data_IF_408810923829
#
_entry.id   IF_408810923829
#
_cell.length_a   1.000
_cell.length_b   1.000
_cell.length_c   1.000
_cell.angle_alpha   90.00
_cell.angle_beta   90.00
_cell.angle_gamma   90.00
#
_symmetry.space_group_name_H-M   'P 1'
#
loop_
_entity.id
_entity.type
_entity.pdbx_description
1 polymer ?
#
# COMPACT_ATOMS: atom_id res chain seq x y z
N UNK A 1 -10.27 13.18 2.56
CA UNK A 1 -10.13 11.47 2.44
C UNK A 1 -10.09 10.93 4.16
N UNK A 2 -11.06 9.81 3.89
CA UNK A 2 -10.59 8.89 5.11
C UNK A 2 -10.08 7.93 4.93
N UNK A 3 -9.24 7.18 6.57
CA UNK A 3 -8.63 6.20 6.39
C UNK A 3 -10.01 4.82 7.36
N UNK A 4 -9.84 3.40 6.93
CA UNK A 4 -10.38 2.63 7.36
C UNK A 4 -9.80 1.66 7.74
N UNK A 5 -9.39 1.21 9.19
CA UNK A 5 -8.54 0.08 9.71
C UNK A 5 -9.78 -0.66 10.13
N UNK A 6 -9.28 -1.87 10.59
CA UNK A 6 -9.70 -3.23 10.53
C UNK A 6 -9.82 -3.52 12.03
N UNK A 7 -8.85 -3.31 12.79
CA UNK A 7 -8.16 -3.79 13.98
C UNK A 7 -7.57 -2.67 14.69
N UNK A 8 -7.12 -2.27 16.09
CA UNK A 8 -6.37 -1.51 16.37
C UNK A 8 -4.27 -2.11 16.81
N UNK A 9 -4.65 -3.26 16.03
CA UNK A 9 -3.23 -3.94 15.79
C UNK A 9 -2.42 -2.67 14.75
N UNK A 10 -1.13 -2.39 14.75
CA UNK A 10 -0.61 -1.15 14.38
C UNK A 10 -1.24 0.17 14.56
N UNK A 11 -1.89 0.49 15.02
CA UNK A 11 -2.85 1.42 15.34
C UNK A 11 -1.96 3.15 16.32
N UNK A 12 -1.43 2.73 17.13
CA UNK A 12 -0.15 3.52 17.64
C UNK A 12 1.15 3.74 16.32
N UNK A 13 1.79 2.64 16.17
CA UNK A 13 2.49 3.28 15.53
C UNK A 13 2.19 3.59 14.18
N UNK A 14 1.30 3.43 13.56
CA UNK A 14 0.24 3.88 12.75
C UNK A 14 0.36 5.82 12.81
N UNK A 15 -0.38 6.05 13.80
CA UNK A 15 -0.54 7.75 14.19
C UNK A 15 0.53 7.99 14.33
N UNK A 16 1.42 7.46 15.11
CA UNK A 16 2.80 7.69 15.64
C UNK A 16 4.01 8.06 14.18
N UNK A 17 3.48 7.15 13.37
CA UNK A 17 4.17 7.79 11.58
C UNK A 17 3.87 8.64 11.42
N UNK A 18 2.75 9.37 11.37
CA UNK A 18 2.14 10.37 10.96
C UNK A 18 1.60 10.15 9.27
N UNK A 19 1.30 9.07 9.11
CA UNK A 19 1.19 8.17 7.62
C UNK A 19 -0.29 9.03 7.20
N UNK A 20 -1.18 9.56 7.75
CA UNK A 20 -2.47 9.94 7.29
C UNK A 20 -2.33 11.09 8.12
N UNK A 21 -2.74 11.91 7.27
CA UNK A 21 -3.45 13.27 8.13
C UNK A 21 -5.06 13.51 7.84
N UNK A 22 -5.83 12.68 7.28
CA UNK A 22 -6.89 12.35 7.86
C UNK A 22 -7.64 12.09 8.77
N UNK A 23 -9.39 11.57 8.98
CA UNK A 23 -9.92 10.92 9.46
C UNK A 23 -9.54 9.16 9.86
N UNK A 24 -9.27 8.67 10.46
CA UNK A 24 -8.89 7.34 11.03
C UNK A 24 -10.38 6.66 11.79
N UNK A 25 -10.69 5.70 11.13
CA UNK A 25 -11.83 4.87 11.84
C UNK A 25 -11.43 3.41 12.00
N UNK A 26 -12.01 2.50 12.77
CA UNK A 26 -11.47 1.14 13.26
C UNK A 26 -12.94 0.73 13.33
N UNK A 27 -13.35 -0.31 11.90
CA UNK A 27 -14.05 -1.49 11.74
C UNK A 27 -13.57 -2.60 12.64
N UNK A 28 -13.81 -2.79 13.67
CA UNK A 28 -13.74 -4.03 14.53
C UNK A 28 -14.66 -5.14 14.20
N UNK A 29 -15.68 -4.86 13.18
CA UNK A 29 -16.93 -5.87 13.13
C UNK A 29 -16.90 -6.36 11.41
N UNK A 30 -15.59 -6.14 10.59
CA UNK A 30 -15.23 -5.92 9.83
C UNK A 30 -16.52 -6.06 8.49
N UNK A 31 -17.38 -4.65 9.01
CA UNK A 31 -18.89 -4.33 8.56
C UNK A 31 -18.37 -3.72 6.86
N UNK A 32 -17.69 -2.87 6.82
CA UNK A 32 -17.05 -2.09 5.53
C UNK A 32 -16.47 -3.44 5.00
N UNK A 33 -15.53 -3.99 5.18
CA UNK A 33 -14.99 -4.62 4.76
C UNK A 33 -15.61 -5.65 4.32
N UNK A 34 -17.04 -6.45 4.53
CA UNK A 34 -17.52 -7.32 3.94
C UNK A 34 -18.46 -6.94 3.05
N UNK A 35 -18.93 -5.20 3.25
CA UNK A 35 -19.86 -4.64 2.23
C UNK A 35 -18.94 -4.21 1.09
N UNK A 36 -17.73 -4.18 1.16
CA UNK A 36 -16.88 -3.78 -0.20
C UNK A 36 -16.82 -5.17 -0.86
N UNK A 37 -17.06 -6.52 -0.21
CA UNK A 37 -16.33 -7.19 -0.99
C UNK A 37 -14.90 -7.57 -0.40
N UNK A 38 -14.26 -7.04 0.43
CA UNK A 38 -12.55 -7.80 0.12
C UNK A 38 -12.64 -9.13 0.35
N UNK A 39 -11.97 -9.40 0.02
CA UNK A 39 -11.82 -11.04 0.65
C UNK A 39 -10.08 -11.25 1.27
N UNK A 40 -10.41 -12.90 1.80
CA UNK A 40 -9.02 -12.98 2.02
C UNK A 40 -8.92 -14.01 1.09
N UNK A 41 -7.42 -13.59 0.32
CA UNK A 41 -6.77 -14.80 -0.58
C UNK A 41 -6.74 -15.80 0.22
N UNK A 42 -7.42 -17.08 -0.59
CA UNK A 42 -6.88 -18.52 0.29
C UNK A 42 -5.05 -18.46 0.54
N UNK A 43 -4.60 -19.04 1.05
CA UNK A 43 -3.21 -19.45 0.93
C UNK A 43 -2.04 -19.19 0.15
N UNK A 44 -2.58 -20.13 -0.70
CA UNK A 44 -2.35 -20.50 -2.03
C UNK A 44 -1.87 -19.22 -2.52
N UNK A 45 -2.74 -18.28 -3.02
CA UNK A 45 -2.66 -17.04 -3.67
C UNK A 45 -1.78 -16.16 -3.57
N UNK A 46 -1.95 -15.74 -2.23
CA UNK A 46 -0.95 -15.35 -1.28
C UNK A 46 0.71 -15.47 -1.60
N UNK A 47 0.93 -16.69 -0.90
CA UNK A 47 2.69 -17.01 -1.16
C UNK A 47 2.72 -16.81 -2.81
N UNK A 48 1.90 -17.27 -3.57
CA UNK A 48 2.27 -17.70 -5.28
C UNK A 48 2.80 -16.04 -5.36
N UNK A 49 2.07 -14.95 -4.93
CA UNK A 49 2.20 -13.54 -5.10
C UNK A 49 3.72 -13.27 -4.93
N UNK A 50 3.97 -13.56 -4.06
CA UNK A 50 5.30 -12.84 -3.25
C UNK A 50 6.59 -13.49 -3.80
N UNK A 51 6.13 -14.68 -4.28
CA UNK A 51 7.24 -15.31 -5.38
C UNK A 51 7.39 -14.54 -6.37
N UNK A 52 6.38 -14.29 -6.90
CA UNK A 52 6.38 -13.45 -8.21
C UNK A 52 7.38 -12.15 -8.63
N UNK A 53 7.73 -11.80 -9.83
CA UNK A 53 8.71 -10.67 -10.17
C UNK A 53 7.99 -9.58 -9.42
N UNK A 54 6.96 -8.94 -9.57
CA UNK A 54 6.24 -7.89 -8.54
C UNK A 54 6.76 -7.96 -6.88
N UNK A 55 6.41 -8.98 -6.26
CA UNK A 55 6.88 -9.21 -4.90
C UNK A 55 8.35 -9.16 -4.64
N UNK A 56 8.72 -9.59 -5.54
CA UNK A 56 10.55 -9.80 -5.25
C UNK A 56 10.92 -8.57 -5.88
N UNK A 57 10.37 -7.58 -6.60
CA UNK A 57 11.00 -6.49 -6.73
C UNK A 57 10.61 -5.50 -5.60
N UNK A 58 9.49 -5.94 -4.67
CA UNK A 58 9.27 -5.16 -4.00
C UNK A 58 9.81 -5.37 -2.37
N UNK A 59 10.14 -7.04 -2.69
CA UNK A 59 11.31 -6.99 -1.20
C UNK A 59 12.42 -6.68 -1.22
N UNK A 60 13.13 -6.31 -2.25
CA UNK A 60 14.22 -5.55 -3.06
C UNK A 60 14.49 -4.28 -2.51
N UNK A 61 13.45 -3.76 -2.71
CA UNK A 61 13.00 -2.33 -2.68
C UNK A 61 12.76 -2.27 -0.86
N UNK A 62 12.03 -2.80 -0.13
CA UNK A 62 11.84 -2.50 1.02
C UNK A 62 13.16 -3.22 1.88
N UNK A 63 14.03 -4.43 1.64
CA UNK A 63 15.16 -4.48 2.05
C UNK A 63 16.36 -3.38 1.65
N UNK A 64 16.07 -2.52 0.82
CA UNK A 64 17.23 -1.09 0.87
C UNK A 64 16.78 -0.19 1.74
N UNK A 65 15.47 -0.36 1.73
CA UNK A 65 15.25 0.76 2.53
C UNK A 65 15.29 0.36 4.39
N UNK A 66 15.58 -1.35 4.43
CA UNK A 66 15.84 -1.53 5.71
C UNK A 66 14.25 -1.44 6.19
N UNK A 67 13.13 -2.01 5.38
CA UNK A 67 11.65 -2.31 5.88
C UNK A 67 11.50 -3.53 5.95
N UNK A 68 11.00 -4.21 7.34
CA UNK A 68 11.15 -5.27 8.08
C UNK A 68 9.72 -5.53 8.19
N UNK A 69 9.12 -6.98 7.42
CA UNK A 69 7.90 -7.27 7.56
C UNK A 69 7.54 -7.53 8.73
N UNK A 70 6.11 -7.34 9.33
CA UNK A 70 5.43 -7.43 10.85
C UNK A 70 4.23 -8.35 10.35
N UNK A 71 4.55 -9.14 11.03
CA UNK A 71 3.34 -10.31 10.58
C UNK A 71 2.34 -10.58 11.93
N UNK A 72 2.19 -8.94 12.29
CA UNK A 72 1.06 -9.26 13.45
C UNK A 72 -0.15 -8.61 12.94
N UNK A 73 -1.08 -9.53 13.60
CA UNK A 73 -2.55 -9.18 12.77
C UNK A 73 -3.21 -10.17 11.84
N UNK A 74 -3.97 -9.63 11.17
CA UNK A 74 -4.53 -11.10 10.30
C UNK A 74 -3.88 -10.75 8.54
N UNK A 75 -2.95 -11.53 8.62
CA UNK A 75 -1.58 -11.36 7.48
C UNK A 75 -2.49 -12.05 6.01
N UNK A 76 -4.10 -12.31 6.12
CA UNK A 76 -4.13 -12.71 5.11
C UNK A 76 -5.51 -12.01 4.48
N UNK A 77 -5.86 -10.63 4.61
CA UNK A 77 -6.11 -9.89 4.58
C UNK A 77 -6.38 -8.91 3.29
N UNK A 78 -6.88 -8.90 2.31
CA UNK A 78 -6.56 -7.85 1.35
C UNK A 78 -7.83 -6.31 1.23
N UNK A 79 -6.95 -5.31 0.79
CA UNK A 79 -7.06 -4.14 1.14
C UNK A 79 -8.20 -3.19 -0.27
N UNK A 80 -8.10 -2.12 -0.40
CA UNK A 80 -8.59 -1.75 -1.39
C UNK A 80 -8.90 -0.23 -1.68
N UNK A 81 -8.58 0.58 -2.46
CA UNK A 81 -9.60 1.91 -2.19
C UNK A 81 -10.33 2.32 -3.32
N UNK A 82 -11.75 3.03 -2.33
CA UNK A 82 -12.71 3.19 -3.17
C UNK A 82 -12.98 5.17 -2.99
N UNK A 83 -13.13 5.52 -4.19
CA UNK A 83 -13.43 6.67 -4.70
C UNK A 83 -14.88 7.05 -4.69
N UNK A 84 -15.39 7.67 -3.96
CA UNK A 84 -17.08 8.13 -4.37
C UNK A 84 -17.38 9.96 -4.27
N UNK A 85 -18.00 9.91 -4.82
CA UNK A 85 -18.47 11.02 -5.36
C UNK A 85 -19.67 11.51 -4.56
N UNK A 86 -19.52 12.83 -4.03
CA UNK A 86 -20.83 13.38 -3.15
C UNK A 86 -22.24 13.29 -4.20
N UNK A 87 -22.93 12.33 -3.73
CA UNK A 87 -24.70 11.40 -4.09
C UNK A 87 -24.11 10.10 -3.97
N UNK A 88 -23.20 9.56 -3.84
CA UNK A 88 -22.84 8.11 -3.88
C UNK A 88 -22.04 7.57 -4.96
N UNK A 89 -22.34 8.40 -6.06
CA UNK A 89 -21.63 7.64 -7.39
C UNK A 89 -20.28 7.43 -7.21
N UNK A 90 -19.72 5.89 -7.15
CA UNK A 90 -18.98 5.28 -7.22
C UNK A 90 -17.75 5.74 -8.41
N UNK A 91 -16.25 6.41 -8.28
CA UNK A 91 -15.94 6.87 -9.03
C UNK A 91 -14.65 6.41 -9.49
N UNK A 92 -13.98 5.04 -8.51
CA UNK A 92 -12.99 4.50 -8.59
C UNK A 92 -13.33 2.83 -7.55
N UNK A 93 -13.43 2.02 -7.91
CA UNK A 93 -13.54 0.65 -7.15
C UNK A 93 -12.31 -0.13 -7.29
N UNK A 94 -10.46 -0.16 -6.47
CA UNK A 94 -10.03 -1.15 -6.54
C UNK A 94 -9.92 -1.87 -5.54
N UNK A 95 -9.73 -3.34 -6.08
CA UNK A 95 -9.79 -4.33 -4.49
C UNK A 95 -8.27 -5.17 -4.56
N UNK A 96 -7.29 -4.73 -3.96
CA UNK A 96 -6.35 -6.18 -4.03
C UNK A 96 -7.00 -7.25 -4.00
N UNK A 97 -6.05 -8.15 -5.06
CA UNK A 97 -6.11 -9.14 -5.24
C UNK A 97 -5.05 -10.18 -4.74
N UNK A 98 -3.86 -9.47 -4.72
CA UNK A 98 -2.44 -9.80 -4.02
C UNK A 98 -2.19 -9.02 -3.25
N UNK A 99 -1.40 -9.46 -2.12
CA UNK A 99 -0.81 -8.76 -1.34
C UNK A 99 0.55 -7.51 -2.12
N UNK A 100 0.75 -8.05 -3.11
CA UNK A 100 1.37 -6.91 -3.64
C UNK A 100 0.61 -5.72 -4.91
N UNK A 101 -0.38 -6.32 -4.83
CA UNK A 101 -1.08 -5.02 -5.93
C UNK A 101 -1.25 -3.77 -5.04
N UNK A 102 -0.96 -2.85 -5.79
CA UNK A 102 -1.44 -1.27 -5.24
C UNK A 102 -2.58 -0.40 -6.65
N UNK A 103 -3.12 0.60 -6.04
CA UNK A 103 -3.88 1.40 -6.68
C UNK A 103 -2.97 2.33 -7.76
N UNK A 104 -3.47 2.64 -8.60
CA UNK A 104 -2.29 3.77 -9.19
C UNK A 104 -2.58 4.85 -9.08
N UNK A 105 -1.54 5.94 -8.53
CA UNK A 105 -1.91 7.20 -8.28
C UNK A 105 -2.32 8.44 -9.19
N UNK A 106 -2.00 7.44 -10.58
CA UNK A 106 -2.43 8.26 -11.74
C UNK A 106 -4.21 8.31 -11.95
N UNK A 107 -4.82 6.74 -11.37
CA UNK A 107 -6.24 6.75 -11.56
C UNK A 107 -6.89 7.62 -10.54
N UNK A 108 -6.14 7.37 -9.14
CA UNK A 108 -6.48 8.08 -8.37
C UNK A 108 -6.61 9.72 -8.38
N UNK A 109 -5.87 10.36 -8.96
CA UNK A 109 -5.75 11.62 -9.23
C UNK A 109 -7.15 11.90 -10.58
N UNK A 110 -7.16 10.88 -11.40
CA UNK A 110 -8.07 11.04 -12.43
C UNK A 110 -9.66 10.98 -11.44
N UNK A 111 -9.98 10.16 -10.62
CA UNK A 111 -10.81 9.81 -10.32
C UNK A 111 -11.36 11.26 -9.06
N UNK A 112 -10.57 11.79 -8.36
CA UNK A 112 -10.83 12.97 -7.82
C UNK A 112 -10.63 14.12 -8.39
N UNK A 113 -10.52 14.48 -10.15
CA UNK A 113 -10.41 15.67 -10.80
C UNK A 113 -9.07 16.34 -10.86
N UNK A 114 -8.13 16.04 -10.31
CA UNK A 114 -6.84 16.77 -9.65
C UNK A 114 -5.67 16.60 -11.38
N UNK A 115 -5.61 17.58 -11.80
CA UNK A 115 -4.42 18.43 -13.00
C UNK A 115 -3.17 17.95 -12.35
N UNK A 116 -2.23 16.60 -12.60
CA UNK A 116 -1.07 16.75 -12.72
C UNK A 116 -0.79 15.63 -12.65
N UNK A 117 0.68 15.52 -12.80
CA UNK A 117 1.44 14.10 -12.70
C UNK A 117 1.33 13.59 -11.10
N UNK A 118 1.21 11.74 -11.03
CA UNK A 118 1.85 11.47 -9.80
C UNK A 118 3.04 12.48 -9.23
N UNK A 119 3.34 12.32 -8.11
CA UNK A 119 4.75 11.97 -7.31
C UNK A 119 5.29 10.94 -8.06
N UNK A 120 6.57 11.22 -8.97
CA UNK A 120 7.54 10.33 -8.97
C UNK A 120 8.32 9.87 -7.37
N UNK A 121 7.98 8.98 -7.32
CA UNK A 121 8.63 8.14 -5.80
C UNK A 121 10.24 8.87 -6.01
N UNK A 122 10.67 9.50 -5.54
CA UNK A 122 12.08 9.79 -5.24
C UNK A 122 13.02 8.40 -5.06
N UNK A 123 12.97 7.76 -6.05
CA UNK A 123 14.26 6.80 -6.12
C UNK A 123 15.27 7.39 -5.12
N UNK A 124 15.93 7.11 -3.93
CA UNK A 124 16.96 7.33 -3.56
C UNK A 124 18.30 7.96 -4.64
N UNK A 125 18.94 8.36 -3.95
CA UNK A 125 20.11 8.93 -5.52
C UNK A 125 20.73 7.59 -5.34
N UNK A 126 20.77 7.46 -7.02
CA UNK A 126 21.78 6.26 -7.50
C UNK A 126 22.88 6.67 -7.21
N UNK A 127 23.77 6.35 -6.13
CA UNK A 127 25.16 6.29 -5.74
C UNK A 127 25.79 5.71 -7.06
N UNK A 128 26.41 6.53 -7.87
CA UNK A 128 27.27 6.61 -9.10
C UNK A 128 28.79 5.84 -8.49
N UNK A 129 29.09 5.05 -8.61
CA UNK A 129 30.27 4.20 -8.14
C UNK A 129 31.18 5.20 -9.46
N UNK A 130 31.81 6.02 -8.76
CA UNK A 130 33.12 6.29 -9.64
C UNK A 130 34.00 5.35 -9.53
N UNK A 131 34.74 5.19 -10.59
CA UNK A 131 36.25 3.99 -10.22
C UNK A 131 37.13 4.96 -9.57
N UNK A 132 36.94 6.01 -9.31
CA UNK A 132 38.12 7.25 -7.85
C UNK A 132 37.95 6.34 -6.66
N UNK A 133 36.99 5.43 -6.22
CA UNK A 133 37.04 5.28 -4.86
C UNK A 133 37.80 3.74 -4.64
N UNK A 134 38.32 3.34 -5.95
CA UNK A 134 39.27 2.04 -5.46
C UNK A 134 40.24 1.90 -5.71
N UNK A 135 41.01 2.66 -5.52
CA UNK A 135 42.70 2.86 -5.09
C UNK A 135 43.24 3.09 -3.56
N UNK A 136 43.55 1.64 -3.36
CA UNK A 136 44.27 1.36 -2.07
C UNK A 136 45.87 1.60 -2.65
N UNK A 137 46.29 2.86 -1.88
CA UNK A 137 47.64 3.11 -2.01
C UNK A 137 48.23 2.19 -0.94
#
# INVERSE_FOLDING_TARGET
>A
MIAIGLEEVGLDEYVKGEFWAGELYIDNNKECYKKLQFTSPGLLSSIGAVFGKQGRTQLSEANKEKVTGNFKGDSYQNGGALVVKAGGDVLLDFKQKTATDQVSLADVLMALGIEGEPPVEQAAPTMVCDDTACKLE
#
